data_IF_281975173638
#
_entry.id   IF_281975173638
#
_cell.length_a   1.000
_cell.length_b   1.000
_cell.length_c   1.000
_cell.angle_alpha   90.00
_cell.angle_beta   90.00
_cell.angle_gamma   90.00
#
_symmetry.space_group_name_H-M   'P 1'
#
loop_
_entity.id
_entity.type
_entity.pdbx_description
1 polymer ?
#
# COMPACT_ATOMS: atom_id res chain seq x y z
N UNK A 1 38.65 19.85 -48.13
CA UNK A 1 37.32 20.36 -47.60
C UNK A 1 36.66 19.41 -47.73
N UNK A 2 37.12 18.02 -48.49
CA UNK A 2 36.50 16.86 -49.11
C UNK A 2 36.82 15.87 -47.95
N UNK A 3 38.23 15.84 -47.19
CA UNK A 3 38.45 14.54 -45.95
C UNK A 3 37.90 15.27 -44.71
N UNK A 4 37.49 15.95 -44.31
CA UNK A 4 36.66 16.43 -43.08
C UNK A 4 35.10 15.94 -43.27
N UNK A 5 34.64 15.95 -44.21
CA UNK A 5 33.40 15.80 -44.53
C UNK A 5 33.03 14.01 -44.47
N UNK A 6 34.31 13.36 -44.96
CA UNK A 6 34.31 11.35 -45.05
C UNK A 6 34.57 11.04 -43.51
N UNK A 7 34.86 12.04 -42.52
CA UNK A 7 35.78 11.31 -41.25
C UNK A 7 34.20 11.61 -40.18
N UNK A 8 33.50 12.47 -40.68
CA UNK A 8 31.93 13.16 -40.06
C UNK A 8 31.32 12.09 -40.10
N UNK A 9 30.95 11.70 -41.60
CA UNK A 9 29.92 10.55 -42.06
C UNK A 9 30.01 9.37 -41.29
N UNK A 10 31.68 8.97 -41.39
CA UNK A 10 31.81 7.63 -40.79
C UNK A 10 31.62 7.69 -39.11
N UNK A 11 31.93 8.76 -38.64
CA UNK A 11 31.69 8.70 -37.09
C UNK A 11 29.75 9.05 -36.78
N UNK A 12 29.07 9.20 -38.11
CA UNK A 12 27.30 9.45 -37.58
C UNK A 12 27.00 7.95 -37.89
N UNK A 13 27.35 7.23 -38.95
CA UNK A 13 27.19 5.77 -39.35
C UNK A 13 27.77 4.97 -38.37
N UNK A 14 28.95 5.22 -37.08
CA UNK A 14 29.33 4.17 -36.04
C UNK A 14 28.40 4.73 -35.32
N UNK A 15 27.66 5.93 -34.99
CA UNK A 15 26.77 5.88 -33.72
C UNK A 15 25.26 5.66 -34.30
N UNK A 16 25.06 5.48 -35.17
CA UNK A 16 23.77 5.02 -35.25
C UNK A 16 23.82 3.32 -35.82
N UNK A 17 24.91 2.34 -35.25
CA UNK A 17 24.56 1.12 -35.76
C UNK A 17 24.75 0.58 -33.96
N UNK A 18 25.02 1.40 -33.21
CA UNK A 18 24.91 1.12 -31.66
C UNK A 18 23.39 1.57 -31.08
N UNK A 19 22.70 1.09 -32.05
CA UNK A 19 20.97 1.09 -31.74
C UNK A 19 20.84 -0.31 -30.83
N UNK A 20 20.94 -0.20 -29.39
CA UNK A 20 21.01 -0.93 -29.02
C UNK A 20 20.02 -2.41 -29.47
N UNK A 21 20.52 -3.20 -29.47
CA UNK A 21 19.30 -5.02 -30.16
C UNK A 21 19.14 -4.94 -28.83
N UNK A 22 17.75 -4.75 -28.72
CA UNK A 22 17.15 -4.91 -27.78
C UNK A 22 16.41 -6.44 -28.16
N UNK A 23 17.49 -7.39 -27.60
CA UNK A 23 16.60 -8.86 -27.87
C UNK A 23 15.43 -8.99 -27.02
N UNK A 24 14.50 -8.95 -28.19
CA UNK A 24 12.91 -9.24 -28.35
C UNK A 24 12.81 -10.70 -27.94
N UNK A 25 11.78 -10.74 -26.22
CA UNK A 25 11.98 -12.38 -26.37
C UNK A 25 10.53 -12.91 -27.48
N UNK A 26 11.17 -13.80 -28.25
CA UNK A 26 10.33 -14.78 -29.36
C UNK A 26 9.23 -15.05 -28.67
N UNK A 27 7.99 -14.44 -29.29
CA UNK A 27 6.63 -15.13 -28.90
C UNK A 27 6.00 -16.68 -29.67
N UNK A 28 6.53 -15.97 -31.11
CA UNK A 28 5.73 -16.93 -32.35
C UNK A 28 5.60 -18.77 -31.41
N UNK A 29 6.30 -19.57 -30.79
CA UNK A 29 6.59 -20.39 -30.11
C UNK A 29 4.67 -20.63 -28.67
N UNK A 30 5.21 -19.62 -28.20
CA UNK A 30 4.18 -19.65 -27.29
C UNK A 30 3.14 -19.34 -27.74
N UNK A 31 2.77 -18.19 -28.82
CA UNK A 31 1.55 -18.16 -28.98
C UNK A 31 0.71 -19.19 -29.48
N UNK A 32 1.52 -19.73 -30.28
CA UNK A 32 1.32 -21.57 -30.86
C UNK A 32 0.72 -22.26 -30.08
N UNK A 33 1.22 -22.88 -28.29
CA UNK A 33 1.10 -23.62 -27.58
C UNK A 33 -0.13 -22.82 -27.49
N UNK A 34 -0.69 -21.47 -26.52
CA UNK A 34 -1.57 -21.06 -26.51
C UNK A 34 -3.01 -21.33 -26.70
N UNK A 35 -2.52 -21.52 -28.37
CA UNK A 35 -3.62 -21.89 -29.19
C UNK A 35 -4.46 -23.43 -29.33
N UNK A 36 -3.83 -24.18 -28.48
CA UNK A 36 -4.01 -25.31 -28.34
C UNK A 36 -5.03 -25.88 -27.40
N UNK A 37 -6.02 -26.59 -27.79
CA UNK A 37 -6.84 -26.77 -26.60
C UNK A 37 -6.46 -28.07 -25.78
N UNK A 38 -5.21 -28.71 -26.46
CA UNK A 38 -4.32 -30.13 -25.30
C UNK A 38 -2.86 -30.03 -25.84
N UNK A 39 -2.61 -29.92 -24.62
CA UNK A 39 -1.28 -29.76 -24.71
C UNK A 39 -0.26 -31.29 -24.40
N UNK A 40 0.72 -30.96 -24.92
CA UNK A 40 1.87 -32.34 -25.05
C UNK A 40 3.17 -32.13 -24.30
N UNK A 41 4.23 -33.02 -24.10
CA UNK A 41 5.34 -32.73 -23.49
C UNK A 41 5.58 -31.80 -23.71
N UNK A 42 6.36 -31.41 -25.26
CA UNK A 42 7.12 -30.26 -25.75
C UNK A 42 5.90 -29.41 -25.71
N UNK A 43 4.83 -28.91 -25.59
CA UNK A 43 3.96 -27.83 -25.36
C UNK A 43 4.56 -27.09 -24.08
N UNK A 44 4.74 -28.28 -23.19
CA UNK A 44 5.14 -27.83 -21.84
C UNK A 44 6.78 -27.21 -21.79
N UNK A 45 7.41 -28.10 -22.25
CA UNK A 45 8.87 -27.82 -22.48
C UNK A 45 8.88 -25.83 -22.91
N UNK A 46 8.09 -26.08 -23.73
CA UNK A 46 7.89 -24.48 -24.58
C UNK A 46 7.70 -23.40 -23.50
N UNK A 47 6.29 -23.45 -22.87
CA UNK A 47 6.34 -23.07 -21.77
C UNK A 47 7.52 -22.32 -20.78
N UNK A 48 8.29 -23.61 -20.27
CA UNK A 48 9.33 -23.37 -19.58
C UNK A 48 10.32 -22.68 -20.26
N UNK A 49 10.85 -23.14 -21.32
CA UNK A 49 11.98 -22.24 -22.20
C UNK A 49 11.33 -20.61 -22.24
N UNK A 50 10.27 -20.49 -22.85
CA UNK A 50 9.24 -19.11 -22.93
C UNK A 50 9.83 -18.48 -21.62
N UNK A 51 9.47 -18.67 -20.16
CA UNK A 51 9.71 -18.31 -19.11
C UNK A 51 10.66 -17.97 -18.56
N UNK A 52 11.84 -19.10 -18.62
CA UNK A 52 13.02 -18.97 -18.50
C UNK A 52 13.41 -18.06 -19.21
N UNK A 53 13.81 -17.84 -20.35
CA UNK A 53 13.92 -16.93 -21.51
C UNK A 53 13.75 -15.44 -21.05
N UNK A 54 12.58 -15.05 -20.50
CA UNK A 54 11.98 -14.01 -20.61
C UNK A 54 12.28 -13.15 -19.14
N UNK A 55 12.24 -13.91 -18.22
CA UNK A 55 13.18 -13.75 -17.03
C UNK A 55 14.17 -13.83 -17.39
N UNK A 56 15.05 -14.04 -17.43
CA UNK A 56 16.64 -14.07 -17.92
C UNK A 56 16.52 -12.68 -18.60
N UNK A 57 16.11 -12.38 -19.38
CA UNK A 57 16.65 -10.69 -20.31
C UNK A 57 16.10 -10.15 -18.87
N UNK A 58 15.28 -10.29 -17.96
CA UNK A 58 15.07 -9.10 -17.00
C UNK A 58 16.29 -9.24 -16.15
N UNK A 59 17.12 -9.86 -15.99
CA UNK A 59 18.38 -10.21 -15.16
C UNK A 59 18.94 -9.17 -15.90
N UNK A 60 18.98 -9.74 -17.33
CA UNK A 60 20.85 -8.50 -18.24
C UNK A 60 20.18 -7.33 -18.60
N UNK A 61 19.03 -6.98 -18.72
CA UNK A 61 18.70 -5.69 -19.23
C UNK A 61 19.15 -4.72 -18.89
N UNK A 62 19.59 -3.51 -19.29
CA UNK A 62 20.43 -2.74 -18.97
C UNK A 62 19.46 -1.12 -18.66
N UNK A 63 18.38 -1.23 -19.11
CA UNK A 63 17.37 -0.24 -18.86
C UNK A 63 16.06 -0.20 -18.36
N UNK A 64 14.99 0.29 -17.87
CA UNK A 64 13.95 0.38 -16.90
C UNK A 64 12.84 -0.05 -18.39
N UNK A 65 12.47 0.74 -19.64
CA UNK A 65 12.33 0.07 -21.11
C UNK A 65 12.33 -1.25 -21.20
N UNK A 66 13.37 -1.63 -21.57
CA UNK A 66 13.74 -3.48 -21.86
C UNK A 66 13.38 -3.80 -20.85
N UNK A 67 13.46 -4.07 -19.48
CA UNK A 67 12.51 -4.81 -18.38
C UNK A 67 11.12 -4.48 -18.37
N UNK A 68 10.64 -3.39 -18.49
CA UNK A 68 9.14 -3.19 -18.76
C UNK A 68 8.45 -4.00 -20.09
N UNK A 69 9.16 -3.74 -21.28
CA UNK A 69 8.52 -4.85 -22.42
C UNK A 69 8.68 -5.93 -22.08
N UNK A 70 10.07 -6.21 -21.81
CA UNK A 70 9.93 -7.82 -21.05
C UNK A 70 9.05 -8.34 -20.51
N UNK A 71 8.54 -7.48 -19.28
CA UNK A 71 7.46 -7.65 -18.26
C UNK A 71 6.26 -7.97 -18.85
N UNK A 72 5.51 -7.15 -20.02
CA UNK A 72 4.60 -6.84 -20.63
C UNK A 72 4.35 -8.13 -21.98
N UNK A 73 5.52 -8.39 -22.38
CA UNK A 73 5.52 -9.94 -22.82
C UNK A 73 5.01 -10.95 -22.42
N UNK A 74 5.51 -10.90 -20.69
CA UNK A 74 5.50 -12.03 -20.09
C UNK A 74 4.06 -12.59 -19.40
N UNK A 75 3.46 -10.90 -19.36
CA UNK A 75 2.02 -10.85 -18.82
C UNK A 75 1.30 -11.19 -20.11
N UNK A 76 1.22 -10.76 -21.12
CA UNK A 76 0.63 -10.79 -22.18
C UNK A 76 0.61 -12.59 -22.97
N UNK A 77 1.42 -13.25 -22.40
CA UNK A 77 1.67 -14.86 -22.56
C UNK A 77 0.98 -15.89 -21.53
N UNK A 78 0.49 -14.86 -19.98
CA UNK A 78 0.51 -15.63 -18.66
C UNK A 78 -0.64 -16.58 -19.02
N UNK A 79 -1.64 -16.67 -19.59
CA UNK A 79 -2.70 -16.93 -19.87
C UNK A 79 -2.98 -17.79 -21.25
N UNK A 80 -3.55 -19.23 -21.39
CA UNK A 80 -4.17 -19.38 -22.30
C UNK A 80 -5.12 -18.59 -22.81
N UNK A 81 -5.22 -18.80 -24.71
CA UNK A 81 -6.38 -18.29 -25.61
C UNK A 81 -7.54 -19.27 -25.80
N UNK A 82 -7.24 -20.09 -25.13
CA UNK A 82 -8.30 -21.12 -25.35
C UNK A 82 -9.07 -21.34 -23.59
N UNK A 83 -10.09 -21.34 -23.94
CA UNK A 83 -11.27 -21.35 -22.65
C UNK A 83 -11.37 -22.47 -21.73
N UNK A 84 -10.70 -22.59 -20.38
CA UNK A 84 -10.34 -24.25 -19.56
C UNK A 84 -9.30 -24.19 -19.80
N UNK A 85 -8.55 -24.08 -20.21
CA UNK A 85 -7.02 -24.34 -20.78
C UNK A 85 -5.98 -24.46 -19.42
N UNK A 86 -6.90 -25.13 -18.43
CA UNK A 86 -5.94 -25.18 -17.22
C UNK A 86 -4.67 -25.48 -16.69
N UNK A 87 -4.47 -26.23 -18.05
CA UNK A 87 -3.03 -26.86 -17.68
C UNK A 87 -1.58 -26.29 -18.62
N UNK A 88 -2.39 -24.99 -19.33
CA UNK A 88 -1.51 -24.17 -19.82
C UNK A 88 -0.86 -23.24 -18.80
N UNK A 89 -2.05 -22.82 -17.62
CA UNK A 89 -2.08 -22.09 -16.89
C UNK A 89 -1.19 -22.61 -15.60
N UNK A 90 -2.00 -23.65 -15.30
CA UNK A 90 -0.81 -24.66 -14.21
C UNK A 90 0.88 -24.39 -14.76
N UNK A 91 1.19 -25.07 -15.88
CA UNK A 91 2.41 -24.84 -16.57
C UNK A 91 3.25 -23.56 -16.14
N UNK A 92 2.57 -22.44 -16.73
CA UNK A 92 3.02 -21.00 -16.49
C UNK A 92 3.18 -20.91 -15.16
N UNK A 93 2.22 -21.39 -14.41
CA UNK A 93 2.28 -21.02 -12.90
C UNK A 93 3.48 -21.70 -12.50
N UNK A 94 3.68 -22.73 -12.62
CA UNK A 94 5.08 -23.80 -12.15
C UNK A 94 6.56 -22.97 -12.78
N UNK A 95 6.29 -22.93 -14.05
CA UNK A 95 7.57 -22.29 -14.34
C UNK A 95 8.09 -20.74 -13.97
N UNK A 96 6.80 -19.72 -13.90
CA UNK A 96 6.66 -18.41 -13.57
C UNK A 96 7.54 -18.69 -11.61
N UNK A 97 6.92 -19.00 -10.84
CA UNK A 97 7.32 -19.85 -9.65
C UNK A 97 9.19 -20.05 -9.74
N UNK A 98 9.81 -21.04 -10.46
CA UNK A 98 10.89 -21.46 -10.42
C UNK A 98 11.69 -20.30 -11.24
N UNK A 99 11.23 -19.73 -12.18
CA UNK A 99 12.28 -18.85 -12.60
C UNK A 99 12.45 -17.51 -12.20
N UNK A 100 11.55 -16.71 -11.66
CA UNK A 100 11.21 -15.65 -10.75
C UNK A 100 11.84 -15.87 -10.06
N UNK A 101 11.75 -17.00 -8.96
CA UNK A 101 12.20 -17.34 -7.56
C UNK A 101 14.44 -17.43 -7.78
N UNK A 102 14.17 -18.16 -9.04
CA UNK A 102 15.91 -18.20 -9.40
C UNK A 102 16.75 -16.52 -9.32
N UNK A 103 15.86 -16.01 -10.34
CA UNK A 103 16.31 -14.78 -11.04
C UNK A 103 16.36 -13.28 -9.77
N UNK A 104 15.26 -13.52 -8.77
CA UNK A 104 15.45 -13.10 -7.49
C UNK A 104 16.65 -13.08 -6.53
N UNK A 105 16.96 -14.45 -6.13
CA UNK A 105 17.97 -14.84 -5.49
C UNK A 105 19.16 -14.09 -6.36
N UNK A 106 19.27 -14.69 -8.15
CA UNK A 106 20.58 -13.73 -8.98
C UNK A 106 20.73 -12.12 -8.41
N UNK A 107 19.75 -11.67 -9.02
CA UNK A 107 19.37 -10.15 -8.45
C UNK A 107 19.96 -9.36 -7.07
N UNK A 108 20.38 -10.71 -5.92
CA UNK A 108 20.88 -10.04 -4.59
C UNK A 108 22.39 -9.65 -4.91
N UNK A 109 22.87 -10.83 -6.02
CA UNK A 109 24.27 -10.64 -5.95
C UNK A 109 24.37 -9.58 -7.22
N UNK A 110 23.86 -8.63 -7.44
CA UNK A 110 23.97 -8.01 -8.85
C UNK A 110 24.53 -6.11 -8.30
N UNK A 111 25.67 -6.30 -8.89
CA UNK A 111 26.45 -4.62 -9.45
C UNK A 111 26.16 -4.03 -10.21
N UNK A 112 25.89 -3.00 -10.45
CA UNK A 112 26.01 -1.91 -9.18
C UNK A 112 24.45 -2.22 -8.08
N UNK A 113 24.49 -1.40 -6.92
CA UNK A 113 23.18 -1.76 -6.42
C UNK A 113 21.84 -0.72 -7.18
N UNK A 114 22.08 -0.42 -8.23
CA UNK A 114 21.15 0.30 -8.71
C UNK A 114 20.48 -0.81 -10.04
N UNK A 115 20.98 -1.57 -10.82
CA UNK A 115 20.71 -2.45 -10.83
C UNK A 115 20.35 -3.64 -10.30
N UNK A 116 20.65 -3.88 -9.29
CA UNK A 116 19.88 -5.05 -7.88
C UNK A 116 18.57 -4.49 -7.89
N UNK A 117 18.86 -2.83 -7.51
CA UNK A 117 17.14 -2.04 -7.20
C UNK A 117 16.37 -2.17 -8.70
N UNK A 118 16.82 -2.33 -9.79
CA UNK A 118 16.05 -2.11 -10.88
C UNK A 118 14.80 -3.74 -10.81
N UNK A 119 16.17 -4.68 -10.93
CA UNK A 119 15.57 -6.07 -11.16
C UNK A 119 14.52 -6.37 -10.32
N UNK A 120 14.94 -6.57 -8.91
CA UNK A 120 14.23 -7.01 -7.35
C UNK A 120 12.74 -6.15 -8.00
N UNK A 121 12.69 -4.76 -7.83
CA UNK A 121 11.45 -3.99 -7.78
C UNK A 121 10.54 -4.77 -9.55
N UNK A 122 10.99 -4.49 -10.41
CA UNK A 122 10.75 -4.90 -11.30
C UNK A 122 10.32 -6.55 -11.88
N UNK A 123 11.03 -7.39 -10.74
CA UNK A 123 10.33 -8.98 -10.41
C UNK A 123 8.83 -8.65 -9.50
N UNK A 124 9.21 -8.16 -8.75
CA UNK A 124 7.97 -7.59 -7.79
C UNK A 124 6.93 -6.97 -8.14
N UNK A 125 6.99 -6.16 -9.12
CA UNK A 125 6.07 -5.71 -10.17
C UNK A 125 5.45 -7.05 -10.59
N UNK A 126 6.04 -7.42 -11.60
CA UNK A 126 5.92 -8.95 -12.25
C UNK A 126 4.69 -9.86 -11.67
N UNK A 127 5.28 -10.30 -9.92
CA UNK A 127 4.05 -10.64 -9.17
C UNK A 127 3.01 -10.21 -8.99
N UNK A 128 3.17 -8.95 -8.83
CA UNK A 128 1.95 -8.24 -8.53
C UNK A 128 1.01 -8.29 -9.71
N UNK A 129 1.22 -8.05 -11.26
CA UNK A 129 0.62 -8.11 -11.80
C UNK A 129 0.29 -9.57 -12.15
N UNK A 130 1.28 -10.54 -12.60
CA UNK A 130 0.30 -12.14 -12.49
C UNK A 130 -0.63 -12.26 -11.55
N UNK A 131 -0.66 -11.58 -10.26
CA UNK A 131 -1.61 -12.03 -9.39
C UNK A 131 -2.04 -13.37 -9.06
N UNK A 132 -0.80 -14.16 -9.21
CA UNK A 132 -0.96 -15.78 -8.96
C UNK A 132 -0.54 -15.75 -7.43
N UNK A 133 -1.97 -16.68 -6.89
CA UNK A 133 -1.93 -17.13 -5.32
C UNK A 133 -0.60 -18.07 -5.29
N UNK A 134 -0.40 -19.02 -6.03
CA UNK A 134 0.95 -20.03 -6.27
C UNK A 134 2.31 -18.84 -5.91
N UNK A 135 2.66 -17.81 -5.93
CA UNK A 135 3.92 -16.97 -6.36
C UNK A 135 3.59 -16.15 -4.54
N UNK A 136 2.43 -16.54 -3.99
CA UNK A 136 2.72 -15.41 -2.69
C UNK A 136 3.59 -15.63 -1.74
N UNK A 137 4.91 -16.76 -1.75
CA UNK A 137 5.58 -16.60 -0.53
C UNK A 137 6.95 -16.03 -1.00
N UNK A 138 7.07 -15.56 -2.47
CA UNK A 138 8.21 -14.87 -3.43
C UNK A 138 8.53 -13.84 -3.12
N UNK A 139 7.53 -12.76 -2.59
CA UNK A 139 7.51 -11.58 -1.75
C UNK A 139 7.97 -11.21 -0.55
N UNK A 140 7.45 -12.58 0.39
CA UNK A 140 7.85 -12.20 2.07
C UNK A 140 9.40 -11.98 2.19
N UNK A 141 10.54 -11.86 1.43
CA UNK A 141 11.39 -11.80 2.04
C UNK A 141 11.87 -10.47 1.82
N UNK A 142 11.09 -9.70 1.03
CA UNK A 142 11.51 -8.15 0.85
C UNK A 142 10.15 -7.37 1.71
N UNK A 143 9.90 -7.69 2.30
CA UNK A 143 8.45 -7.25 3.06
C UNK A 143 8.97 -6.21 4.00
N UNK A 144 10.25 -6.45 4.37
CA UNK A 144 11.32 -5.62 5.95
C UNK A 144 13.03 -5.25 5.15
N UNK A 145 12.50 -4.99 3.76
CA UNK A 145 13.71 -4.45 2.99
C UNK A 145 13.92 -3.13 3.38
N UNK A 146 15.03 -2.93 3.73
CA UNK A 146 15.45 -1.45 3.96
C UNK A 146 15.77 -0.18 2.90
N UNK A 147 15.33 -0.70 1.62
CA UNK A 147 14.80 0.11 0.54
C UNK A 147 13.07 0.67 0.82
N UNK A 148 12.74 1.43 0.75
CA UNK A 148 11.09 1.72 0.99
C UNK A 148 10.68 1.01 -0.33
N UNK A 149 10.94 1.16 -1.69
CA UNK A 149 10.66 1.01 -2.80
C UNK A 149 10.34 -0.38 -2.72
N UNK A 150 11.27 -1.38 -2.45
CA UNK A 150 11.19 -2.42 -2.82
C UNK A 150 10.16 -3.41 -1.71
N UNK A 151 10.52 -2.85 -0.49
CA UNK A 151 9.44 -3.16 0.78
C UNK A 151 7.60 -2.46 0.60
N UNK A 152 7.93 -1.77 -0.11
CA UNK A 152 6.42 -1.32 -1.23
C UNK A 152 5.83 -2.47 -2.09
N UNK A 153 6.45 -2.70 -3.16
CA UNK A 153 5.99 -3.60 -3.48
C UNK A 153 5.82 -5.01 -3.41
N UNK A 154 7.13 -5.55 -2.36
CA UNK A 154 6.54 -6.47 -1.33
C UNK A 154 5.39 -6.96 -0.88
N UNK A 155 4.78 -5.57 -0.21
CA UNK A 155 3.59 -5.76 0.30
C UNK A 155 2.32 -5.38 -0.39
N UNK A 156 2.79 -4.62 -1.62
CA UNK A 156 1.42 -4.91 -2.72
C UNK A 156 1.32 -5.87 -3.20
N UNK A 157 2.08 -6.42 -3.38
CA UNK A 157 2.05 -8.12 -4.14
C UNK A 157 1.65 -8.96 -2.87
N UNK A 158 1.71 -8.87 -1.58
CA UNK A 158 1.08 -9.66 -0.80
C UNK A 158 -0.52 -8.94 -0.39
N UNK A 159 -0.89 -7.95 -0.10
CA UNK A 159 -2.25 -7.61 -0.09
C UNK A 159 -3.01 -7.43 -1.51
N UNK A 160 -2.89 -7.79 -2.61
CA UNK A 160 -3.31 -7.71 -4.10
C UNK A 160 -4.23 -8.21 -3.49
N UNK A 161 -5.95 -7.44 -3.78
CA UNK A 161 -6.82 -8.40 -4.02
C UNK A 161 -7.36 -9.66 -4.63
N UNK A 162 -6.91 -9.38 -5.69
CA UNK A 162 -7.06 -10.78 -6.52
C UNK A 162 -6.10 -11.82 -6.32
N UNK A 163 -5.25 -11.65 -5.65
CA UNK A 163 -4.38 -12.91 -4.95
C UNK A 163 -5.16 -13.26 -3.58
N UNK A 164 -5.39 -12.52 -2.62
CA UNK A 164 -5.58 -12.84 -1.54
C UNK A 164 -7.08 -13.09 -1.02
N UNK A 165 -8.10 -12.59 -2.50
CA UNK A 165 -9.13 -13.62 -2.22
C UNK A 165 -9.32 -15.47 -2.71
N UNK A 166 -8.09 -15.69 -3.26
CA UNK A 166 -8.05 -16.68 -3.50
C UNK A 166 -7.30 -17.88 -2.60
N UNK A 167 -6.29 -17.13 -1.55
CA UNK A 167 -5.50 -17.87 -0.64
C UNK A 167 -6.69 -18.76 0.12
N UNK A 168 -5.69 -20.12 1.29
CA UNK A 168 -6.55 -20.52 1.97
C UNK A 168 -5.91 -19.94 2.95
N UNK A 169 -6.53 -20.31 3.89
CA UNK A 169 -6.73 -19.61 5.37
C UNK A 169 -5.61 -19.29 6.11
N UNK A 170 -4.99 -20.67 6.03
CA UNK A 170 -3.48 -20.29 6.94
C UNK A 170 -2.34 -19.74 6.27
N UNK A 171 -2.61 -19.84 4.76
CA UNK A 171 -1.63 -18.42 4.18
C UNK A 171 -2.08 -17.37 4.53
N UNK A 172 -3.78 -16.70 4.64
CA UNK A 172 -3.97 -15.59 5.16
C UNK A 172 -3.75 -15.53 5.96
N UNK A 173 -3.74 -16.05 7.07
CA UNK A 173 -2.70 -15.57 8.37
C UNK A 173 -1.73 -15.78 8.66
N UNK A 174 -0.79 -16.41 7.91
CA UNK A 174 0.80 -16.11 7.60
C UNK A 174 1.01 -14.71 7.13
N UNK A 175 0.36 -14.42 5.92
CA UNK A 175 0.61 -12.80 5.52
C UNK A 175 0.08 -12.14 6.28
N UNK A 176 -0.93 -12.14 7.30
CA UNK A 176 -1.26 -11.23 8.68
C UNK A 176 -0.51 -10.96 9.37
N UNK A 177 0.30 -11.68 9.90
CA UNK A 177 1.82 -12.24 11.03
C UNK A 177 2.99 -11.54 11.07
N UNK A 178 3.33 -11.81 9.03
CA UNK A 178 4.24 -11.28 8.77
C UNK A 178 3.76 -9.07 8.27
N UNK A 179 2.65 -9.27 7.77
CA UNK A 179 2.28 -7.55 7.65
C UNK A 179 2.34 -7.11 8.95
N UNK A 180 1.74 -7.52 9.96
CA UNK A 180 1.56 -7.16 11.55
C UNK A 180 3.34 -6.90 11.99
N UNK A 181 4.33 -7.34 11.62
CA UNK A 181 5.43 -7.35 12.03
C UNK A 181 6.10 -6.24 11.78
N UNK A 182 5.63 -5.31 10.59
CA UNK A 182 6.39 -4.41 10.00
C UNK A 182 5.21 -3.21 10.08
N UNK A 183 4.19 -2.66 10.91
CA UNK A 183 3.33 -1.69 11.01
C UNK A 183 3.96 -0.88 11.46
N UNK A 184 5.02 -1.56 12.76
CA UNK A 184 5.36 -0.05 13.12
C UNK A 184 7.01 0.67 12.51
N UNK A 185 7.48 0.13 11.68
CA UNK A 185 8.66 0.72 10.26
C UNK A 185 7.85 1.38 9.05
N UNK A 186 6.50 0.84 9.03
CA UNK A 186 5.74 1.26 7.32
C UNK A 186 5.61 2.49 7.48
N UNK A 187 6.04 3.04 5.85
CA UNK A 187 5.80 4.33 5.37
C UNK A 187 3.69 4.56 5.72
N UNK A 188 3.01 5.75 5.70
CA UNK A 188 1.68 5.68 5.42
C UNK A 188 1.03 5.13 4.34
N UNK A 189 1.75 5.03 2.76
CA UNK A 189 1.28 4.13 1.84
C UNK A 189 0.99 2.78 2.32
N UNK A 190 2.12 1.99 2.55
CA UNK A 190 2.24 0.88 3.23
C UNK A 190 1.05 0.48 3.44
N UNK A 191 0.90 1.34 4.97
CA UNK A 191 0.33 1.15 5.90
C UNK A 191 -1.07 1.12 5.53
N UNK A 192 -1.58 1.97 4.31
CA UNK A 192 -3.20 1.54 3.47
C UNK A 192 -3.50 0.72 2.98
N UNK A 193 -2.13 -0.55 2.30
CA UNK A 193 -2.48 -1.69 1.94
C UNK A 193 -2.54 -2.55 2.99
N UNK A 194 -1.98 -2.49 4.23
CA UNK A 194 -2.07 -3.75 5.47
C UNK A 194 -3.64 -3.03 5.86
N UNK A 195 -3.56 -2.03 6.34
CA UNK A 195 -5.46 -1.88 6.28
C UNK A 195 -6.65 -2.50 5.35
N UNK A 196 -6.08 -1.69 4.43
CA UNK A 196 -7.06 -2.94 2.94
C UNK A 196 -7.23 -4.28 3.03
N UNK A 197 -6.21 -4.52 3.15
CA UNK A 197 -5.78 -6.28 3.48
C UNK A 197 -6.45 -7.03 4.41
N UNK A 198 -6.34 -5.81 5.91
CA UNK A 198 -6.46 -6.34 7.16
C UNK A 198 -8.13 -6.13 6.98
N UNK A 199 -8.91 -5.22 6.38
CA UNK A 199 -10.62 -5.40 6.17
C UNK A 199 -10.94 -6.07 5.17
N UNK A 200 -10.47 -6.64 4.23
CA UNK A 200 -11.22 -7.39 3.61
C UNK A 200 -10.86 -8.66 3.66
N UNK A 201 -10.25 -9.60 4.80
CA UNK A 201 -10.21 -10.36 5.44
C UNK A 201 -10.85 -10.98 6.69
N UNK A 202 -11.41 -11.78 6.63
CA UNK A 202 -12.82 -11.92 7.60
C UNK A 202 -11.96 -13.05 8.52
N UNK A 203 -11.22 -12.64 9.34
CA UNK A 203 -9.83 -13.65 10.30
C UNK A 203 -9.67 -12.51 11.82
N UNK A 204 -9.73 -13.50 12.64
CA UNK A 204 -8.99 -12.47 13.82
C UNK A 204 -8.07 -11.58 13.98
N UNK A 205 -7.19 -12.63 13.04
CA UNK A 205 -5.83 -11.72 13.06
C UNK A 205 -6.28 -10.51 12.02
N UNK A 206 -6.72 -10.20 11.02
CA UNK A 206 -7.10 -9.34 9.94
C UNK A 206 -7.21 -7.99 11.00
N UNK A 207 -8.18 -8.49 12.15
CA UNK A 207 -9.16 -7.40 12.92
C UNK A 207 -7.95 -6.43 13.86
N UNK A 208 -7.36 -7.66 14.48
CA UNK A 208 -6.02 -7.68 15.07
C UNK A 208 -5.54 -6.11 14.18
N UNK A 209 -4.67 -6.68 12.95
CA UNK A 209 -3.61 -5.97 12.35
C UNK A 209 -4.48 -4.44 11.79
N UNK A 210 -5.64 -4.43 11.64
CA UNK A 210 -6.66 -2.90 11.51
C UNK A 210 -6.52 -2.58 13.00
N UNK A 211 -6.75 -2.65 13.94
CA UNK A 211 -6.47 -1.90 15.30
C UNK A 211 -4.91 -1.46 16.08
N UNK A 212 -4.35 -2.57 15.18
CA UNK A 212 -2.39 -1.70 15.38
C UNK A 212 -2.38 -1.02 14.31
N UNK A 213 -2.80 -0.83 12.79
CA UNK A 213 -2.43 -0.14 11.46
C UNK A 213 -2.75 1.59 12.17
N UNK A 214 -4.28 1.29 12.69
CA UNK A 214 -5.02 2.50 13.76
C UNK A 214 -4.54 3.17 14.65
N UNK A 215 -3.78 2.51 15.81
CA UNK A 215 -3.17 2.32 16.70
C UNK A 215 -1.64 3.22 16.44
N UNK A 216 -0.73 2.72 15.73
CA UNK A 216 0.27 3.22 14.80
C UNK A 216 0.04 4.73 14.03
N UNK A 217 -1.25 5.09 13.41
CA UNK A 217 -1.71 6.26 13.30
C UNK A 217 -2.03 6.95 14.45
N UNK A 218 -2.59 6.95 15.46
CA UNK A 218 -2.90 7.46 16.36
C UNK A 218 -1.30 7.84 16.88
N UNK A 219 -0.70 7.08 17.12
CA UNK A 219 0.94 7.54 17.88
C UNK A 219 1.27 8.74 16.93
N UNK A 220 1.07 8.48 15.76
CA UNK A 220 2.10 9.48 14.43
C UNK A 220 1.10 10.98 15.04
N UNK A 221 0.05 10.80 15.17
CA UNK A 221 -0.81 12.31 15.45
C UNK A 221 -0.58 12.85 16.24
N UNK A 222 -0.22 11.98 17.72
CA UNK A 222 0.22 12.24 19.24
C UNK A 222 1.96 12.92 19.20
N UNK A 223 2.63 12.56 18.25
CA UNK A 223 4.02 12.71 18.22
C UNK A 223 3.87 14.24 17.06
N UNK A 224 2.78 14.99 16.36
CA UNK A 224 2.77 15.40 15.18
C UNK A 224 3.24 14.64 14.22
N UNK A 225 4.01 13.78 14.17
CA UNK A 225 4.85 13.33 13.08
C UNK A 225 3.94 12.72 11.24
N UNK A 226 3.10 13.18 11.71
CA UNK A 226 1.93 12.30 10.78
C UNK A 226 2.15 12.84 9.64
N UNK A 227 2.06 11.73 8.67
CA UNK A 227 2.13 12.70 6.99
C UNK A 227 1.19 11.90 6.15
N UNK A 228 0.80 12.20 5.15
CA UNK A 228 -0.15 11.89 4.27
C UNK A 228 -1.80 11.32 4.80
N UNK A 229 -2.25 12.12 5.12
CA UNK A 229 -3.63 12.34 5.77
C UNK A 229 -4.56 11.98 5.33
N UNK A 230 -4.69 11.91 4.17
CA UNK A 230 -5.59 11.18 3.36
C UNK A 230 -6.19 9.84 3.44
N UNK A 231 -4.76 8.75 3.77
CA UNK A 231 -4.81 7.63 4.46
C UNK A 231 -5.38 7.34 5.48
N UNK A 232 -5.57 7.86 6.30
CA UNK A 232 -7.05 8.09 7.05
C UNK A 232 -8.40 7.99 7.23
N UNK A 233 -8.65 8.48 6.02
CA UNK A 233 -9.94 8.60 5.75
C UNK A 233 -9.96 6.73 5.43
N UNK A 234 -9.75 5.92 4.82
CA UNK A 234 -9.55 4.85 3.73
C UNK A 234 -9.50 4.04 5.63
N UNK A 235 -8.46 4.10 6.74
CA UNK A 235 -8.54 3.54 7.83
C UNK A 235 -9.73 3.73 8.84
N UNK A 236 -10.60 5.04 9.01
CA UNK A 236 -11.88 5.30 9.64
C UNK A 236 -12.36 4.55 8.78
N UNK A 237 -12.90 4.57 7.20
CA UNK A 237 -14.02 3.31 7.11
C UNK A 237 -13.97 2.31 7.13
N UNK A 238 -12.81 1.75 7.38
CA UNK A 238 -12.90 -0.02 7.46
C UNK A 238 -13.40 0.31 9.16
N UNK A 239 -12.49 1.15 10.06
CA UNK A 239 -13.19 1.20 11.43
C UNK A 239 -14.42 1.07 11.68
N UNK A 240 -15.14 1.94 10.69
CA UNK A 240 -16.28 1.74 10.60
C UNK A 240 -17.04 0.77 10.77
N UNK A 241 -17.07 0.56 9.28
CA UNK A 241 -16.92 -1.22 9.01
C UNK A 241 -17.28 -1.92 10.06
N UNK A 242 -16.44 -1.84 10.66
CA UNK A 242 -16.06 -2.58 12.15
C UNK A 242 -17.05 -2.52 13.26
N UNK A 243 -17.39 -1.26 13.11
CA UNK A 243 -18.51 -0.90 14.52
C UNK A 243 -19.72 -0.99 13.93
N UNK A 244 -20.25 -1.12 12.57
CA UNK A 244 -21.33 -1.25 12.23
C UNK A 244 -21.64 -2.80 12.22
N UNK A 245 -20.54 -3.78 12.75
CA UNK A 245 -20.92 -5.44 12.50
C UNK A 245 -21.13 -5.55 14.12
N UNK A 246 -21.68 -6.80 14.15
CA UNK A 246 -22.12 -7.11 15.68
C UNK A 246 -21.22 -7.62 16.70
N UNK A 247 -19.98 -7.85 15.95
CA UNK A 247 -18.40 -8.63 16.39
C UNK A 247 -18.17 -8.29 17.69
N UNK A 248 -17.48 -9.19 18.50
CA UNK A 248 -16.47 -8.74 19.85
C UNK A 248 -15.91 -7.57 19.34
N UNK A 249 -15.15 -7.38 18.33
CA UNK A 249 -13.97 -6.19 18.04
C UNK A 249 -14.95 -5.08 17.99
N UNK A 250 -15.90 -4.51 18.14
CA UNK A 250 -16.52 -3.65 17.54
C UNK A 250 -16.12 -2.09 18.73
N UNK A 251 -16.19 -2.78 19.89
CA UNK A 251 -15.88 -1.39 21.00
C UNK A 251 -14.13 -0.88 20.57
N UNK A 252 -13.88 -2.28 20.37
CA UNK A 252 -11.76 -1.71 20.12
C UNK A 252 -11.90 -0.99 18.96
N UNK A 253 -12.50 -1.23 17.73
CA UNK A 253 -12.60 -0.38 16.71
C UNK A 253 -13.26 1.22 16.79
N UNK A 254 -14.16 0.97 17.88
CA UNK A 254 -15.02 2.21 18.35
C UNK A 254 -14.03 3.04 18.85
N UNK A 255 -13.55 2.73 19.92
CA UNK A 255 -11.78 3.58 20.61
C UNK A 255 -10.98 4.18 19.83
N UNK A 256 -10.62 3.69 18.76
CA UNK A 256 -9.60 3.67 18.04
C UNK A 256 -10.17 4.99 16.92
N UNK A 257 -11.59 4.41 16.19
CA UNK A 257 -12.04 5.27 15.39
C UNK A 257 -11.83 6.45 15.88
N UNK A 258 -13.05 6.77 17.43
CA UNK A 258 -12.94 8.13 17.78
C UNK A 258 -12.18 8.91 17.92
N UNK A 259 -10.73 8.05 18.55
CA UNK A 259 -9.35 8.65 18.90
C UNK A 259 -8.60 9.11 17.89
N UNK A 260 -9.20 8.34 16.52
CA UNK A 260 -8.14 9.11 15.37
C UNK A 260 -9.11 10.25 14.65
N UNK A 261 -10.48 10.20 14.60
CA UNK A 261 -11.06 11.31 14.13
C UNK A 261 -11.00 12.42 14.82
N UNK A 262 -10.54 12.21 16.26
CA UNK A 262 -10.50 13.35 17.14
C UNK A 262 -9.49 13.84 16.38
N UNK A 263 -8.15 13.24 16.55
CA UNK A 263 -7.14 13.66 16.16
C UNK A 263 -6.97 14.54 15.18
N UNK A 264 -7.84 14.08 13.90
CA UNK A 264 -7.84 14.62 12.57
C UNK A 264 -8.24 16.03 13.13
N UNK A 265 -9.23 16.18 13.82
CA UNK A 265 -10.03 17.69 14.03
C UNK A 265 -9.17 18.13 14.82
N UNK A 266 -8.70 17.97 16.27
CA UNK A 266 -7.22 18.32 16.64
C UNK A 266 -6.82 19.09 15.98
N UNK A 267 -5.99 18.76 15.10
CA UNK A 267 -4.86 18.98 14.84
C UNK A 267 -5.50 20.00 13.12
N UNK A 268 -6.66 19.82 12.70
CA UNK A 268 -6.96 20.63 11.61
C UNK A 268 -7.08 22.47 12.75
N UNK A 269 -7.59 22.22 13.85
CA UNK A 269 -8.15 23.10 15.06
C UNK A 269 -7.04 24.00 15.14
N UNK A 270 -6.33 23.22 15.89
CA UNK A 270 -4.86 23.53 16.98
C UNK A 270 -3.76 23.83 16.05
N UNK A 271 -3.87 23.11 14.52
CA UNK A 271 -2.89 23.39 13.67
C UNK A 271 -2.81 24.32 12.81
N UNK A 272 -4.15 25.61 12.77
CA UNK A 272 -4.16 25.90 11.55
C UNK A 272 -3.23 27.00 11.25
N UNK A 273 -1.98 27.64 12.22
CA UNK A 273 -0.76 28.39 12.23
C UNK A 273 0.29 27.70 11.68
N UNK A 274 0.27 26.13 12.32
CA UNK A 274 1.84 25.53 11.75
C UNK A 274 1.49 24.93 10.76
N UNK A 275 0.59 24.02 10.03
CA UNK A 275 0.36 23.64 8.73
C UNK A 275 0.29 24.09 7.63
N UNK A 276 1.02 23.48 6.77
CA UNK A 276 0.74 23.77 5.30
C UNK A 276 -0.56 23.91 4.84
N UNK A 277 -0.45 24.71 3.78
CA UNK A 277 -2.01 24.54 2.99
C UNK A 277 -2.12 23.17 3.04
N UNK A 278 -1.29 22.92 2.37
CA UNK A 278 -1.70 21.39 1.60
C UNK A 278 -2.12 20.19 2.84
N UNK A 279 -1.18 20.02 3.86
CA UNK A 279 -1.76 19.00 5.07
C UNK A 279 -3.18 19.42 5.59
N UNK A 280 -3.28 21.19 5.83
CA UNK A 280 -5.05 21.77 6.08
C UNK A 280 -6.08 20.95 5.22
N UNK A 281 -5.72 21.24 3.46
CA UNK A 281 -6.84 20.40 2.36
C UNK A 281 -6.76 19.20 2.77
N UNK A 282 -5.83 18.34 3.02
CA UNK A 282 -5.91 17.16 3.65
C UNK A 282 -6.87 16.94 4.40
N UNK A 283 -6.52 17.09 5.43
CA UNK A 283 -7.24 17.19 6.64
C UNK A 283 -9.31 17.18 6.82
N UNK A 284 -9.25 18.51 5.88
CA UNK A 284 -10.43 18.67 5.40
C UNK A 284 -11.21 18.14 4.40
N UNK A 285 -10.32 17.37 3.70
CA UNK A 285 -11.10 15.85 3.20
C UNK A 285 -11.19 14.39 3.92
N UNK A 286 -10.30 14.27 4.81
CA UNK A 286 -10.48 13.20 5.65
C UNK A 286 -11.90 13.24 6.47
N UNK A 287 -12.08 14.74 7.25
CA UNK A 287 -13.06 15.19 7.97
C UNK A 287 -14.03 14.88 6.61
N UNK A 288 -14.47 15.50 5.95
CA UNK A 288 -15.71 15.80 4.89
C UNK A 288 -16.01 14.18 4.38
N UNK A 289 -14.85 13.71 4.19
CA UNK A 289 -15.33 11.75 3.79
C UNK A 289 -15.70 11.18 4.69
N UNK A 290 -14.85 11.62 6.00
CA UNK A 290 -15.64 10.53 6.92
C UNK A 290 -17.09 10.96 7.45
N UNK A 291 -17.23 12.14 7.33
CA UNK A 291 -18.63 12.92 7.70
C UNK A 291 -19.89 11.96 6.45
N UNK A 292 -19.70 12.07 5.38
CA UNK A 292 -19.96 11.21 4.39
C UNK A 292 -20.46 9.86 4.22
N UNK A 293 -19.63 9.32 4.18
CA UNK A 293 -18.92 7.56 4.33
C UNK A 293 -19.49 6.91 5.63
N UNK A 294 -18.93 7.23 7.02
CA UNK A 294 -18.95 6.60 8.19
C UNK A 294 -19.92 6.73 8.87
N UNK A 295 -20.64 8.05 9.40
CA UNK A 295 -21.34 8.67 10.21
C UNK A 295 -22.81 8.33 9.55
N UNK A 296 -22.93 8.11 8.34
CA UNK A 296 -24.35 7.74 8.19
C UNK A 296 -24.43 6.23 8.75
N UNK A 297 -23.91 5.57 8.11
CA UNK A 297 -23.62 4.09 8.52
C UNK A 297 -23.83 3.95 10.00
N UNK A 298 -23.02 4.64 10.89
CA UNK A 298 -22.59 4.66 12.75
C UNK A 298 -24.11 5.24 13.08
N UNK A 299 -24.83 6.46 12.76
CA UNK A 299 -25.89 7.13 12.89
C UNK A 299 -27.22 6.57 12.80
N UNK A 300 -27.20 6.09 11.37
CA UNK A 300 -28.47 5.95 11.27
C UNK A 300 -29.14 6.77 10.42
N UNK A 301 -28.42 8.42 10.36
CA UNK A 301 -28.91 9.75 9.43
C UNK A 301 -27.65 10.39 9.31
N UNK A 302 -27.93 10.96 8.22
CA UNK A 302 -27.00 11.90 7.06
C UNK A 302 -26.93 12.92 7.86
N UNK A 303 -25.20 13.11 8.17
CA UNK A 303 -24.69 14.47 9.02
C UNK A 303 -24.00 15.46 7.64
N UNK A 304 -24.04 17.00 8.02
CA UNK A 304 -23.49 17.66 7.40
C UNK A 304 -23.14 19.00 8.03
N UNK A 305 -22.70 18.91 9.40
CA UNK A 305 -22.25 19.63 10.62
C UNK A 305 -20.94 19.53 10.58
N UNK A 306 -19.99 18.91 10.05
CA UNK A 306 -18.52 18.98 9.98
C UNK A 306 -18.40 19.97 8.96
N UNK A 307 -19.20 19.40 7.52
CA UNK A 307 -18.91 20.02 6.03
C UNK A 307 -19.21 21.58 6.59
N UNK A 308 -20.46 22.24 7.09
CA UNK A 308 -20.93 23.12 7.44
C UNK A 308 -20.06 24.63 8.11
N UNK A 309 -19.27 23.50 9.03
CA UNK A 309 -18.32 24.08 10.09
C UNK A 309 -17.25 24.35 9.26
N UNK A 310 -16.86 23.75 8.81
CA UNK A 310 -15.71 23.51 8.09
C UNK A 310 -15.56 25.01 6.85
N UNK A 311 -17.17 25.04 6.31
CA UNK A 311 -17.07 26.29 5.06
C UNK A 311 -17.68 27.15 5.55
N UNK A 312 -18.09 27.52 7.03
CA UNK A 312 -17.75 28.82 7.99
C UNK A 312 -16.54 29.36 8.26
N UNK A 313 -15.68 28.54 8.22
CA UNK A 313 -14.00 29.00 9.01
C UNK A 313 -14.09 29.26 10.79
N UNK A 314 -15.41 29.04 11.47
CA UNK A 314 -15.46 29.15 12.73
C UNK A 314 -14.74 27.29 13.66
N UNK A 315 -13.92 27.99 14.01
CA UNK A 315 -13.08 26.84 14.70
C UNK A 315 -14.11 26.28 16.20
N UNK A 316 -14.98 27.15 16.76
CA UNK A 316 -15.43 26.99 17.51
C UNK A 316 -17.04 26.31 16.91
N UNK A 317 -17.83 26.46 16.16
CA UNK A 317 -18.93 25.30 15.45
C UNK A 317 -18.07 24.35 15.29
N UNK A 318 -16.65 24.10 14.77
CA UNK A 318 -16.23 22.85 14.52
C UNK A 318 -16.14 21.93 15.56
N UNK A 319 -15.62 22.67 16.79
CA UNK A 319 -15.63 21.76 18.44
C UNK A 319 -16.35 21.05 18.86
N UNK A 320 -17.88 22.14 18.67
CA UNK A 320 -18.54 21.38 19.06
C UNK A 320 -19.44 20.31 18.63
N UNK A 321 -19.34 20.50 16.95
CA UNK A 321 -19.38 19.30 16.35
C UNK A 321 -18.66 18.47 16.84
N UNK A 322 -17.16 18.39 17.04
CA UNK A 322 -16.28 17.36 17.72
C UNK A 322 -16.47 16.62 18.80
N UNK A 323 -16.97 17.72 19.96
CA UNK A 323 -18.07 17.70 21.52
C UNK A 323 -18.67 16.58 21.51
N UNK A 324 -19.75 17.29 20.24
CA UNK A 324 -21.40 16.51 20.29
C UNK A 324 -21.27 14.87 19.68
N UNK A 325 -20.28 14.54 18.65
CA UNK A 325 -20.29 13.44 17.99
C UNK A 325 -18.83 12.56 18.74
N UNK A 326 -18.13 13.27 19.70
CA UNK A 326 -17.21 12.44 20.24
C UNK A 326 -17.12 12.19 21.52
N UNK A 327 -17.56 13.19 22.19
CA UNK A 327 -17.96 13.92 23.72
C UNK A 327 -16.75 14.53 24.26
N UNK A 328 -16.80 15.21 25.11
CA UNK A 328 -15.54 15.95 25.77
C UNK A 328 -15.69 15.55 27.51
N UNK A 329 -15.19 16.37 28.28
CA UNK A 329 -14.59 16.16 30.04
C UNK A 329 -16.36 16.22 30.51
N UNK A 330 -17.06 16.53 30.18
CA UNK A 330 -18.57 16.68 30.80
C UNK A 330 -19.58 15.71 30.50
N UNK A 331 -19.34 15.71 29.45
CA UNK A 331 -20.45 14.85 27.89
C UNK A 331 -20.29 13.65 27.48
N UNK A 332 -20.51 12.23 27.27
CA UNK A 332 -20.09 11.32 26.78
C UNK A 332 -20.98 12.08 24.87
N UNK A 333 -20.10 11.55 24.13
CA UNK A 333 -20.63 11.76 22.75
C UNK A 333 -21.60 10.96 22.07
N UNK A 334 -22.30 11.55 21.35
CA UNK A 334 -23.02 10.27 20.66
C UNK A 334 -22.54 8.97 19.98
N UNK A 335 -21.47 8.75 19.80
CA UNK A 335 -20.49 7.66 18.80
C UNK A 335 -20.32 6.48 19.97
N UNK A 336 -19.35 6.92 21.16
CA UNK A 336 -19.55 6.14 22.47
C UNK A 336 -20.65 5.42 22.65
N UNK A 337 -21.68 6.34 23.44
CA UNK A 337 -23.02 6.40 23.69
C UNK A 337 -23.64 5.38 22.75
N UNK A 338 -23.45 5.10 21.34
CA UNK A 338 -24.11 4.94 20.43
C UNK A 338 -23.98 2.97 20.31
N UNK A 339 -22.51 3.36 20.39
CA UNK A 339 -21.25 1.86 19.68
C UNK A 339 -21.31 0.89 21.11
N UNK A 340 -21.47 1.81 22.45
CA UNK A 340 -20.72 1.15 23.58
C UNK A 340 -19.35 1.22 23.55
N UNK A 341 -18.90 2.54 23.74
CA UNK A 341 -17.33 2.13 24.27
C UNK A 341 -16.82 3.52 24.98
N UNK A 342 -15.61 3.09 25.31
CA UNK A 342 -15.05 4.50 26.47
C UNK A 342 -13.43 4.96 25.55
N UNK A 343 -13.12 5.66 25.98
CA UNK A 343 -11.32 5.91 25.72
C UNK A 343 -10.65 5.76 26.63
N UNK A 344 -10.80 4.64 27.48
CA UNK A 344 -9.79 3.73 28.52
C UNK A 344 -10.05 4.48 29.74
N UNK A 345 -8.93 4.51 30.48
CA UNK A 345 -9.02 5.00 31.70
C UNK A 345 -8.37 6.59 31.99
N UNK A 346 -9.27 7.18 32.68
CA UNK A 346 -8.38 8.92 32.98
C UNK A 346 -7.31 8.30 34.28
N UNK A 347 -7.42 9.87 34.08
CA UNK A 347 -5.92 9.68 35.52
C UNK A 347 -6.54 8.87 37.22
N UNK A 348 -8.15 9.28 37.38
CA UNK A 348 -8.84 9.00 38.40
C UNK A 348 -9.29 7.12 38.55
N UNK A 349 -8.92 6.95 37.06
CA UNK A 349 -9.33 5.28 36.93
C UNK A 349 -10.57 4.79 36.64
N UNK A 350 -11.26 6.77 36.16
CA UNK A 350 -12.79 6.33 35.73
C UNK A 350 -12.47 5.75 34.41
N UNK A 351 -13.82 5.52 33.72
CA UNK A 351 -13.82 5.43 32.04
C UNK A 351 -13.71 6.81 31.64
N UNK A 352 -12.40 6.96 30.76
CA UNK A 352 -12.85 8.40 29.55
C UNK A 352 -14.14 8.50 28.51
N UNK A 353 -14.67 9.61 29.20
CA UNK A 353 -15.46 10.25 28.45
C UNK A 353 -15.40 10.55 27.12
N UNK A 354 -13.96 11.61 27.14
CA UNK A 354 -13.58 12.31 26.00
C UNK A 354 -12.14 11.18 25.54
N UNK A 355 -11.94 11.91 24.32
CA UNK A 355 -10.65 11.13 23.64
C UNK A 355 -9.52 11.88 24.01
N UNK A 356 -8.12 11.33 23.96
CA UNK A 356 -7.04 11.96 23.95
C UNK A 356 -6.28 13.09 23.38
N UNK A 357 -6.27 14.22 24.00
CA UNK A 357 -6.25 16.10 23.66
C UNK A 357 -4.55 15.85 23.06
N UNK A 358 -4.70 16.24 21.83
CA UNK A 358 -3.47 16.31 21.35
C UNK A 358 -2.43 17.94 21.42
N UNK A 359 -1.42 17.61 21.51
CA UNK A 359 -0.60 18.75 22.62
C UNK A 359 0.29 19.29 21.65
N UNK A 360 0.21 20.92 21.41
CA UNK A 360 0.52 21.21 20.04
C UNK A 360 2.52 21.27 19.99
N UNK A 361 3.35 21.10 19.32
CA UNK A 361 4.56 20.82 19.45
C UNK A 361 5.20 21.87 19.63
N UNK A 362 5.82 22.03 20.87
CA UNK A 362 6.77 23.12 21.36
C UNK A 362 7.66 23.44 20.13
N UNK A 363 7.82 24.99 20.27
CA UNK A 363 8.80 25.60 18.84
C UNK A 363 10.15 25.28 19.59
N UNK A 364 10.71 24.25 19.03
CA UNK A 364 12.46 23.90 18.96
C UNK A 364 12.74 25.69 19.10
N UNK A 365 13.57 25.59 20.41
CA UNK A 365 14.69 26.55 20.55
C UNK A 365 15.52 26.83 19.47
N UNK A 366 15.47 28.31 19.08
CA UNK A 366 16.12 28.48 17.68
C UNK A 366 17.74 28.58 18.11
N UNK A 367 18.46 27.77 17.59
CA UNK A 367 20.10 27.37 17.73
C UNK A 367 20.35 28.79 17.02
N UNK A 368 20.76 30.24 18.32
CA UNK A 368 21.45 30.56 17.70
C UNK A 368 22.29 31.00 16.85
N UNK A 369 22.81 31.62 15.58
CA UNK A 369 23.80 30.84 15.33
C UNK A 369 25.21 31.67 15.80
N UNK A 370 26.15 30.60 16.26
CA UNK A 370 27.46 31.06 16.96
C UNK A 370 27.76 32.28 16.18
N UNK A 371 28.09 33.57 17.00
CA UNK A 371 28.30 34.85 16.37
C UNK A 371 29.81 34.30 16.86
N UNK A 372 30.36 34.07 15.21
CA UNK A 372 31.81 33.60 14.87
C UNK A 372 32.29 35.36 15.46
N UNK A 373 33.40 35.03 16.51
CA UNK A 373 34.36 36.08 16.83
C UNK A 373 35.96 35.76 16.12
#
# INVERSE_FOLDING_TARGET
>A
MTQKILLVTVAIISFLVFSAFAVAVDTRDIEAVRAKKVLDNADLETIDKFVSHAVSEILTAEDFSSISNVRSIILANSGSNEPGQAQYEQQFSESAQKHISNALQQAEGLTPSSRRFRVITNLLMLLDDLANPRLIDLPFKYVDSNNAVISYWAVHCLTNPKVTSKLELDTVRRVAGRLESIVETSSPEVLRFIASFAGSVNIPEGDDLLLKVADRRIASYADWSVRCELVDADILKLLADKMASSGPGRAAAGRRFGQLLSYVFQRYIKGAEVLKQSQKEQLVSVLVETERTCLPKLTGKPSFGIKRAIESGDFTVLLEEHNNLLGDSTKQGQLPAQINFDYGKDSGGAASTQPLQLTLPQPTPETKPDSAS
#
